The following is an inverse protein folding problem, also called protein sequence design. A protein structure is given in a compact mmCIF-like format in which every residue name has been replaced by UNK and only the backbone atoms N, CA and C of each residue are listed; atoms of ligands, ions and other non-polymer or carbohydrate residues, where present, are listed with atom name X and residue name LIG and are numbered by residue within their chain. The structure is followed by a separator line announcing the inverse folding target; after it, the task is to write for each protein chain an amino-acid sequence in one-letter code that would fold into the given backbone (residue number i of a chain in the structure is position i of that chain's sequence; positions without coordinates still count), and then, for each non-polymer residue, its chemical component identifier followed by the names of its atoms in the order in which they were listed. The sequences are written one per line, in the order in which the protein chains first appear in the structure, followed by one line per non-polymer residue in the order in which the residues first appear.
data_IF_868504898328
#
_entry.id   IF_868504898328
#
_cell.length_a   1.000
_cell.length_b   1.000
_cell.length_c   1.000
_cell.angle_alpha   90.00
_cell.angle_beta   90.00
_cell.angle_gamma   90.00
#
_symmetry.space_group_name_H-M   'P 1'
#
loop_
_entity.id
_entity.type
_entity.pdbx_description
1 polymer ?
#
# COMPACT_ATOMS: atom_id res chain seq x y z
N UNK A 1 14.96 -22.74 -2.26
CA UNK A 1 13.66 -22.96 -2.96
C UNK A 1 12.60 -21.43 -2.42
N UNK A 2 11.79 -22.29 -1.10
CA UNK A 2 11.95 -21.17 -0.25
C UNK A 2 11.79 -19.67 -0.62
N UNK A 3 13.20 -19.51 -0.35
CA UNK A 3 13.54 -18.03 -0.20
C UNK A 3 13.52 -17.09 -1.33
N UNK A 4 13.38 -17.66 -2.60
CA UNK A 4 12.88 -17.17 -4.20
C UNK A 4 11.57 -16.90 -3.89
N UNK A 5 10.62 -17.70 -3.34
CA UNK A 5 9.04 -17.78 -2.88
C UNK A 5 8.99 -16.70 -2.40
N UNK A 6 9.50 -16.50 -1.11
CA UNK A 6 9.13 -15.18 0.30
C UNK A 6 9.49 -14.32 -0.57
N UNK A 7 10.68 -13.70 -1.87
CA UNK A 7 11.03 -12.66 -2.43
C UNK A 7 9.96 -12.44 -3.42
N UNK A 8 9.80 -13.15 -3.83
CA UNK A 8 8.73 -13.04 -5.01
C UNK A 8 7.31 -12.70 -4.33
N UNK A 9 6.93 -13.13 -3.29
CA UNK A 9 5.78 -12.91 -2.83
C UNK A 9 5.58 -11.73 -2.31
N UNK A 10 6.66 -11.18 -1.78
CA UNK A 10 7.07 -9.57 -1.19
C UNK A 10 7.02 -8.59 -2.13
N UNK A 11 7.50 -8.83 -3.29
CA UNK A 11 7.40 -7.87 -4.19
C UNK A 11 5.89 -7.56 -4.71
N UNK A 12 5.27 -8.44 -5.15
CA UNK A 12 4.12 -8.51 -5.73
C UNK A 12 2.85 -8.29 -4.36
N UNK A 13 2.86 -8.27 -3.12
CA UNK A 13 2.29 -7.68 -2.01
C UNK A 13 2.80 -5.80 -2.30
N UNK A 14 4.20 -5.78 -1.99
CA UNK A 14 4.62 -4.47 -1.85
C UNK A 14 4.16 -3.62 -3.02
N UNK A 15 4.20 -4.52 -4.22
CA UNK A 15 4.33 -3.57 -5.58
C UNK A 15 2.23 -3.31 -5.91
N UNK A 16 1.90 -4.29 -5.17
CA UNK A 16 0.13 -4.11 -5.23
C UNK A 16 -0.50 -3.29 -4.45
N UNK A 17 0.39 -3.22 -3.30
CA UNK A 17 -0.04 -2.19 -2.21
C UNK A 17 0.21 -0.73 -2.97
N UNK A 18 1.45 -0.65 -3.54
CA UNK A 18 1.77 0.91 -3.52
C UNK A 18 0.68 1.45 -5.17
N UNK A 19 0.50 0.08 -6.03
CA UNK A 19 -0.69 0.35 -7.00
C UNK A 19 -1.67 0.83 -6.40
N UNK A 20 -2.66 0.31 -5.35
CA UNK A 20 -3.79 0.74 -4.64
C UNK A 20 -3.67 2.27 -3.85
N UNK A 21 -2.11 2.10 -3.60
CA UNK A 21 -2.19 3.75 -3.07
C UNK A 21 -2.39 4.33 -4.36
N UNK A 22 -1.54 4.16 -5.54
CA UNK A 22 -1.95 5.39 -6.29
C UNK A 22 -2.79 5.68 -6.80
N UNK A 23 -4.02 4.23 -7.23
CA UNK A 23 -5.15 4.40 -7.48
C UNK A 23 -6.12 5.52 -6.57
N UNK A 24 -6.09 5.01 -5.27
CA UNK A 24 -6.51 6.11 -4.30
C UNK A 24 -6.46 7.35 -4.14
N UNK A 25 -5.02 8.13 -4.09
CA UNK A 25 -4.59 8.99 -4.33
C UNK A 25 -5.31 9.89 -5.90
N UNK A 26 -4.83 9.05 -7.13
CA UNK A 26 -5.64 9.58 -8.26
C UNK A 26 -7.14 9.97 -7.80
N UNK A 27 -8.05 8.89 -7.81
CA UNK A 27 -9.20 9.27 -7.03
C UNK A 27 -9.52 10.40 -5.95
N UNK A 28 -8.62 10.60 -5.15
CA UNK A 28 -8.84 11.45 -4.73
C UNK A 28 -8.54 12.85 -5.18
N UNK A 29 -7.50 12.98 -6.08
CA UNK A 29 -6.98 14.10 -6.46
C UNK A 29 -7.89 14.36 -7.81
N UNK A 30 -8.85 13.28 -8.47
CA UNK A 30 -9.63 13.65 -9.59
C UNK A 30 -10.85 13.93 -8.59
N UNK A 31 -11.60 13.84 -7.59
CA UNK A 31 -12.53 14.28 -6.71
C UNK A 31 -12.31 15.84 -6.17
N UNK A 32 -11.50 16.30 -5.64
CA UNK A 32 -10.73 17.80 -4.86
C UNK A 32 -10.60 18.74 -6.02
N UNK A 33 -9.43 18.09 -7.25
CA UNK A 33 -9.42 18.72 -8.51
C UNK A 33 -7.81 19.21 -7.97
N UNK A 34 -7.25 18.65 -6.54
CA UNK A 34 -6.16 19.39 -5.34
C UNK A 34 -4.97 18.14 -5.90
N UNK A 35 -4.25 18.26 -6.79
CA UNK A 35 -3.18 17.37 -6.97
C UNK A 35 -2.03 17.40 -6.22
N UNK A 36 -1.87 18.55 -5.44
CA UNK A 36 -0.76 18.93 -4.58
C UNK A 36 -0.80 18.77 -3.56
N UNK A 37 -2.36 18.11 -3.06
CA UNK A 37 -2.59 17.63 -1.93
C UNK A 37 -2.98 15.96 -1.66
N UNK A 38 -2.10 15.34 -2.62
CA UNK A 38 -2.04 13.94 -2.94
C UNK A 38 -1.46 13.34 -1.40
N UNK A 39 -0.62 13.79 -0.96
CA UNK A 39 0.37 13.29 0.24
C UNK A 39 -0.92 13.22 1.51
N UNK A 40 -2.46 13.88 1.15
CA UNK A 40 -3.27 13.40 2.55
C UNK A 40 -3.72 12.51 2.25
N UNK A 41 -3.56 11.36 1.11
CA UNK A 41 -4.18 10.18 1.24
C UNK A 41 -3.34 9.55 2.29
N UNK A 42 -1.98 9.87 2.48
CA UNK A 42 -1.11 9.06 3.21
C UNK A 42 -1.06 9.56 4.78
N UNK A 43 -1.53 10.67 4.91
CA UNK A 43 -1.40 11.02 6.53
C UNK A 43 -3.19 11.64 6.79
N UNK A 44 -3.83 11.94 6.20
CA UNK A 44 -4.67 12.61 6.09
C UNK A 44 -6.25 11.92 5.71
N UNK A 45 -6.41 10.50 6.33
CA UNK A 45 -7.28 9.60 6.13
C UNK A 45 -9.38 10.05 6.10
N UNK A 46 -8.98 10.77 6.93
CA UNK A 46 -10.17 11.78 7.05
C UNK A 46 -10.70 12.40 6.40
N UNK A 47 -9.83 12.72 5.29
CA UNK A 47 -10.66 13.12 4.23
C UNK A 47 -11.50 12.23 3.42
N UNK A 48 -11.08 10.80 3.08
CA UNK A 48 -11.24 10.00 1.93
C UNK A 48 -12.10 9.62 2.17
N UNK A 49 -13.19 9.74 1.04
CA UNK A 49 -14.89 8.78 0.99
C UNK A 49 -14.84 7.66 1.44
N UNK A 50 -15.58 6.70 1.72
CA UNK A 50 -15.95 5.29 1.97
C UNK A 50 -15.05 4.65 0.94
N UNK A 51 -15.50 4.80 -0.26
CA UNK A 51 -14.81 4.20 -1.74
C UNK A 51 -13.23 4.13 -1.33
N UNK A 52 -13.00 5.13 -1.28
CA UNK A 52 -11.21 5.44 -1.45
C UNK A 52 -10.44 4.61 0.06
N UNK A 53 -11.08 5.17 1.26
CA UNK A 53 -10.98 4.24 2.28
C UNK A 53 -10.69 2.51 2.13
N UNK A 54 -12.16 2.19 1.31
CA UNK A 54 -11.56 0.99 0.84
C UNK A 54 -9.93 0.53 0.38
N UNK A 55 -10.02 1.07 -0.74
CA UNK A 55 -8.46 1.00 -1.33
C UNK A 55 -7.40 1.41 -0.40
N UNK A 56 -7.66 2.14 -0.07
CA UNK A 56 -6.35 2.60 1.27
C UNK A 56 -6.25 1.85 2.65
N UNK A 57 -6.91 1.05 2.97
CA UNK A 57 -7.26 -0.01 3.94
C UNK A 57 -6.15 -1.49 3.17
N UNK A 58 -6.98 -1.75 1.75
CA UNK A 58 -6.51 -2.79 1.26
C UNK A 58 -5.13 -2.54 0.88
N UNK A 59 -4.17 -1.43 0.80
CA UNK A 59 -3.12 -0.56 0.40
C UNK A 59 -2.42 -1.01 1.98
N UNK A 60 -2.96 -0.65 2.75
CA UNK A 60 -1.96 -0.79 4.04
C UNK A 60 -1.69 -1.90 4.58
N UNK A 61 -2.87 -2.65 4.02
CA UNK A 61 -2.78 -4.28 4.49
C UNK A 61 -1.64 -5.11 3.64
N UNK A 62 -1.88 -4.71 2.46
CA UNK A 62 -1.15 -5.85 1.67
C UNK A 62 0.90 -4.92 1.78
N UNK A 63 1.15 -3.68 2.03
CA UNK A 63 2.06 -3.18 2.47
C UNK A 63 2.83 -4.13 3.87
N UNK A 64 2.19 -3.81 4.81
CA UNK A 64 2.15 -4.27 6.01
C UNK A 64 2.37 -5.92 5.98
N UNK A 65 1.80 -6.38 5.76
CA UNK A 65 1.54 -7.74 4.96
C UNK A 65 3.60 -7.91 4.44
N UNK A 66 3.64 -7.03 3.31
CA UNK A 66 4.97 -7.52 2.62
C UNK A 66 6.04 -7.33 3.58
N UNK A 67 5.86 -5.94 4.04
CA UNK A 67 6.63 -5.25 5.22
C UNK A 67 7.18 -6.68 6.65
N UNK A 68 5.97 -7.21 6.86
CA UNK A 68 5.58 -8.55 7.74
C UNK A 68 6.38 -9.69 6.85
N UNK A 69 6.56 -9.94 5.68
CA UNK A 69 7.09 -11.14 5.25
C UNK A 69 8.42 -10.67 5.11
N UNK A 70 9.18 -9.26 4.54
CA UNK A 70 10.79 -9.40 4.73
C UNK A 70 10.92 -9.28 5.90
N UNK A 71 10.62 -8.77 7.19
CA UNK A 71 11.02 -8.77 8.64
C UNK A 71 10.73 -10.32 9.14
N UNK A 72 10.34 -10.93 9.16
CA UNK A 72 10.28 -12.53 8.98
C UNK A 72 11.54 -13.41 8.70
N UNK A 73 11.57 -12.72 7.44
CA UNK A 73 12.58 -13.26 6.10
C UNK A 73 14.13 -12.99 6.32
N UNK A 74 14.16 -11.49 7.18
CA UNK A 74 15.42 -11.50 7.64
C UNK A 74 15.58 -12.28 9.03
N UNK A 75 14.62 -12.17 10.09
CA UNK A 75 15.00 -13.04 10.99
C UNK A 75 15.45 -14.47 11.04
N UNK A 76 14.61 -14.98 10.12
CA UNK A 76 14.59 -16.47 9.79
C UNK A 76 16.01 -16.68 8.99
N UNK A 77 16.96 -16.06 8.21
CA UNK A 77 17.74 -16.02 7.31
C UNK A 77 18.83 -15.41 7.39
N UNK A 78 18.87 -14.29 8.85
CA UNK A 78 19.69 -13.31 8.60
C UNK A 78 20.36 -14.12 9.65
#
# INVERSE_FOLDING_TARGET
MLPIIAHATETVLLVTGVLMLVRCAFQYASRTHNWHRVNVVLFHIRSLSKEEMRWWYGAMLSLTLGAATKLISFTLFG
#
